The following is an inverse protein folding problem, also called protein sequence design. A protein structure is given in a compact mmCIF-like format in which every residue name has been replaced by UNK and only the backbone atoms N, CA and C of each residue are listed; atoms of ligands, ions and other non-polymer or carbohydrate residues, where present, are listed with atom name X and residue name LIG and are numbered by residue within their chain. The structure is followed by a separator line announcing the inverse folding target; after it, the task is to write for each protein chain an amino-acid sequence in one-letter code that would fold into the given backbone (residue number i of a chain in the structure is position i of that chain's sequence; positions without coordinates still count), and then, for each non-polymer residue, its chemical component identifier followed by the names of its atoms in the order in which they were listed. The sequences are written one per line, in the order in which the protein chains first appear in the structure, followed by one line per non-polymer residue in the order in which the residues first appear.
data_IF_331692085697
#
_entry.id   IF_331692085697
#
_cell.length_a   1.000
_cell.length_b   1.000
_cell.length_c   1.000
_cell.angle_alpha   90.00
_cell.angle_beta   90.00
_cell.angle_gamma   90.00
#
_symmetry.space_group_name_H-M   'P 1'
#
loop_
_entity.id
_entity.type
_entity.pdbx_description
1 polymer ?
#
# COMPACT_ATOMS: atom_id res chain seq x y z
N UNK A 1 -3.80 2.36 12.24
CA UNK A 1 -1.93 2.36 12.49
C UNK A 1 -1.46 2.76 10.98
N UNK A 2 0.20 3.04 11.20
CA UNK A 2 0.88 4.36 10.43
C UNK A 2 0.50 2.89 9.15
N UNK A 3 1.05 3.53 7.52
CA UNK A 3 0.81 2.85 6.40
C UNK A 3 2.33 2.08 6.42
N UNK A 4 3.27 3.01 6.78
CA UNK A 4 4.55 1.72 7.13
C UNK A 4 4.74 0.58 7.79
N UNK A 5 3.96 0.28 8.67
CA UNK A 5 3.69 -0.79 9.25
C UNK A 5 2.30 -1.64 8.54
N UNK A 6 1.52 -1.00 8.10
CA UNK A 6 0.47 -1.85 7.12
C UNK A 6 2.19 -2.53 6.23
N UNK A 7 2.63 -2.17 5.45
CA UNK A 7 3.64 -2.44 4.39
C UNK A 7 4.73 -3.39 4.64
N UNK A 8 5.22 -3.36 6.21
CA UNK A 8 5.94 -4.48 6.85
C UNK A 8 5.07 -5.51 7.17
N UNK A 9 4.05 -5.52 8.07
CA UNK A 9 2.87 -6.65 7.78
C UNK A 9 2.82 -7.26 6.39
N UNK A 10 2.68 -6.37 5.68
CA UNK A 10 2.40 -6.98 3.88
C UNK A 10 3.99 -8.03 4.03
N UNK A 11 4.94 -7.58 4.19
CA UNK A 11 6.17 -8.20 3.54
C UNK A 11 6.26 -9.50 4.77
N UNK A 12 5.83 -9.84 5.79
CA UNK A 12 5.78 -10.62 6.69
C UNK A 12 4.64 -11.53 6.43
N UNK A 13 3.25 -11.15 6.12
CA UNK A 13 2.43 -12.11 5.83
C UNK A 13 2.88 -12.72 4.61
N UNK A 14 3.04 -12.56 3.51
CA UNK A 14 3.89 -12.72 2.49
C UNK A 14 5.41 -13.60 2.41
N UNK A 15 5.88 -13.73 3.56
CA UNK A 15 7.17 -14.11 3.45
C UNK A 15 7.98 -13.50 2.40
N UNK A 16 8.34 -11.97 1.90
CA UNK A 16 8.89 -11.83 1.28
C UNK A 16 9.95 -10.27 1.47
N UNK A 17 10.72 -10.65 1.27
CA UNK A 17 11.90 -9.38 1.37
C UNK A 17 11.35 -7.89 0.35
N UNK A 18 11.99 -6.96 0.64
CA UNK A 18 12.18 -5.71 0.25
C UNK A 18 12.09 -5.57 -1.40
N UNK A 19 13.37 -6.49 -1.85
CA UNK A 19 13.63 -7.05 -3.15
C UNK A 19 12.39 -7.73 -3.69
N UNK A 20 12.02 -8.55 -3.45
CA UNK A 20 11.06 -9.34 -3.86
C UNK A 20 9.50 -8.28 -4.34
N UNK A 21 9.29 -7.31 -3.00
CA UNK A 21 8.63 -6.70 -2.85
C UNK A 21 8.27 -6.18 -4.25
N UNK A 22 10.06 -4.64 -4.62
CA UNK A 22 10.47 -4.30 -5.74
C UNK A 22 9.91 -5.26 -6.85
N UNK A 23 10.32 -6.23 -6.90
CA UNK A 23 9.91 -7.45 -8.49
C UNK A 23 8.51 -7.32 -8.59
N UNK A 24 7.67 -7.37 -7.35
CA UNK A 24 6.30 -7.38 -7.45
C UNK A 24 5.64 -6.38 -8.06
N UNK A 25 6.33 -5.43 -8.25
CA UNK A 25 5.82 -3.46 -8.35
C UNK A 25 6.36 -2.85 -9.22
N UNK A 26 7.31 -3.81 -9.82
CA UNK A 26 7.90 -2.71 -10.80
C UNK A 26 8.64 -1.63 -10.31
N UNK A 27 8.84 -1.64 -9.26
CA UNK A 27 9.55 -0.23 -8.73
C UNK A 27 10.95 -0.45 -7.74
N UNK A 28 11.60 0.84 -8.14
CA UNK A 28 12.96 0.95 -7.76
C UNK A 28 13.54 0.59 -6.14
N UNK A 29 14.30 0.14 -5.66
CA UNK A 29 14.77 -0.36 -4.23
C UNK A 29 14.66 0.94 -3.63
N UNK A 30 15.10 2.12 -4.00
CA UNK A 30 15.20 3.31 -3.19
C UNK A 30 14.00 3.97 -2.88
N UNK A 31 12.87 3.65 -3.97
CA UNK A 31 11.13 4.11 -3.79
C UNK A 31 11.10 3.52 -2.70
N UNK A 32 11.21 2.03 -2.34
CA UNK A 32 10.70 1.06 -1.73
C UNK A 32 10.95 1.15 0.05
N UNK A 33 12.63 1.80 0.08
CA UNK A 33 13.19 2.33 1.02
C UNK A 33 12.58 3.46 1.53
N UNK A 34 12.20 4.49 1.06
CA UNK A 34 11.40 5.53 1.24
C UNK A 34 10.26 5.27 1.73
N UNK A 35 9.28 4.58 1.07
CA UNK A 35 8.39 4.12 1.45
C UNK A 35 8.09 3.81 2.99
N UNK A 36 8.77 2.23 3.28
CA UNK A 36 9.26 2.02 4.50
C UNK A 36 9.63 2.55 5.90
N UNK A 37 10.33 3.54 5.43
CA UNK A 37 11.29 4.51 6.09
C UNK A 37 9.91 5.83 6.83
N UNK A 38 9.22 6.52 5.59
CA UNK A 38 8.21 7.53 5.73
C UNK A 38 8.98 8.42 5.47
N UNK A 39 9.84 8.47 4.47
CA UNK A 39 10.41 9.41 4.46
C UNK A 39 10.01 10.05 3.07
N UNK A 40 9.51 8.92 1.87
CA UNK A 40 8.07 9.79 0.97
C UNK A 40 6.77 9.25 1.17
N UNK A 41 5.78 9.56 1.20
CA UNK A 41 4.19 9.68 1.10
C UNK A 41 3.84 8.52 -0.24
N UNK A 42 2.88 7.37 -0.03
CA UNK A 42 2.51 6.94 -0.65
C UNK A 42 1.76 7.28 -1.63
N UNK A 43 1.81 7.08 -3.26
CA UNK A 43 0.82 8.07 -4.04
C UNK A 43 -0.20 6.82 -3.76
N UNK A 44 -1.72 7.79 -4.13
CA UNK A 44 -2.87 7.49 -4.26
C UNK A 44 -2.79 5.77 -5.36
N UNK A 45 -1.94 5.81 -6.54
CA UNK A 45 -2.20 5.17 -7.51
C UNK A 45 -1.12 3.69 -7.04
N UNK A 46 0.01 3.90 -7.00
CA UNK A 46 0.78 3.13 -6.21
C UNK A 46 0.22 2.04 -4.74
N UNK A 47 -0.66 3.17 -4.09
CA UNK A 47 -1.51 2.20 -3.05
C UNK A 47 -2.40 1.18 -3.43
N UNK A 48 -3.09 1.69 -4.66
CA UNK A 48 -3.93 0.62 -5.27
C UNK A 48 -3.34 -0.68 -6.02
N UNK A 49 -2.16 -0.16 -6.49
CA UNK A 49 -1.30 -1.22 -7.26
C UNK A 49 -1.13 -2.34 -5.83
N UNK A 50 -0.34 -2.00 -4.88
CA UNK A 50 0.09 -2.94 -3.84
C UNK A 50 -1.23 -3.62 -3.39
N UNK A 51 -2.14 -3.07 -2.80
CA UNK A 51 -3.76 -3.58 -2.30
C UNK A 51 -4.35 -4.69 -3.61
N UNK A 52 -4.05 -4.33 -4.95
CA UNK A 52 -4.07 -5.50 -5.99
C UNK A 52 -3.18 -6.75 -5.98
N UNK A 53 -1.81 -6.00 -6.17
CA UNK A 53 -0.60 -7.58 -6.33
C UNK A 53 -0.98 -8.36 -4.65
N UNK A 54 -1.54 -7.69 -3.84
CA UNK A 54 -1.08 -8.52 -2.70
C UNK A 54 -2.34 -9.07 -2.23
N UNK A 55 -3.41 -8.87 -2.79
CA UNK A 55 -4.77 -9.28 -2.98
C UNK A 55 -5.77 -8.62 -1.77
N UNK A 56 -5.15 -7.21 -1.34
CA UNK A 56 -5.88 -6.47 0.12
C UNK A 56 -7.04 -5.79 -0.22
N UNK A 57 -7.99 -5.47 0.68
CA UNK A 57 -8.91 -4.32 0.27
C UNK A 57 -8.78 -3.20 0.25
N UNK A 58 -9.42 -2.75 -0.86
CA UNK A 58 -9.63 -1.60 -1.57
C UNK A 58 -9.72 -0.51 -0.27
N UNK A 59 -8.73 0.39 0.10
CA UNK A 59 -8.01 1.60 0.70
C UNK A 59 -7.82 0.75 1.88
N UNK A 60 -7.32 0.09 1.56
CA UNK A 60 -6.35 -0.75 3.06
C UNK A 60 -5.19 -0.25 3.53
N UNK A 61 -4.82 0.52 2.03
CA UNK A 61 -3.52 1.21 2.99
C UNK A 61 -3.83 2.61 3.22
N UNK A 62 -4.97 2.90 3.00
CA UNK A 62 -5.32 4.65 3.60
C UNK A 62 -5.06 4.79 4.98
N UNK A 63 -4.43 5.42 5.37
CA UNK A 63 -5.12 5.97 6.77
C UNK A 63 -6.68 6.79 7.17
N UNK A 64 -7.11 6.72 8.16
CA UNK A 64 -8.59 6.28 8.54
C UNK A 64 -9.04 7.86 8.83
N UNK A 65 -8.31 8.79 8.39
CA UNK A 65 -8.26 10.46 8.07
C UNK A 65 -8.53 10.57 6.71
N UNK A 66 -8.79 9.36 5.56
CA UNK A 66 -9.50 9.99 4.40
C UNK A 66 -10.56 9.82 4.52
N UNK A 67 -10.87 9.06 5.40
CA UNK A 67 -12.63 8.15 4.80
C UNK A 67 -13.38 9.28 4.90
N UNK A 68 -13.67 10.11 4.41
CA UNK A 68 -14.73 11.24 3.96
C UNK A 68 -15.80 10.27 3.37
N UNK A 69 -16.92 10.03 4.02
CA UNK A 69 -17.65 8.94 3.62
C UNK A 69 -18.26 9.00 2.31
N UNK A 70 -18.19 8.19 0.79
CA UNK A 70 -18.53 8.13 -0.10
C UNK A 70 -19.80 6.92 0.37
N UNK A 71 -21.27 7.34 0.31
CA UNK A 71 -21.89 6.87 -0.49
C UNK A 71 -21.96 6.27 -1.43
N UNK A 72 -21.61 4.76 -1.61
CA UNK A 72 -21.85 4.11 -2.85
C UNK A 72 -23.32 3.81 -3.31
N UNK A 73 -24.01 4.32 -4.18
CA UNK A 73 -25.30 4.15 -4.80
C UNK A 73 -24.67 3.14 -5.82
N UNK A 74 -25.29 2.04 -5.75
CA UNK A 74 -24.93 1.07 -6.60
C UNK A 74 -26.08 1.02 -7.74
N UNK A 75 -27.21 1.99 -7.94
CA UNK A 75 -28.24 2.17 -9.04
C UNK A 75 -28.88 3.03 -9.43
N UNK A 76 -27.82 4.02 -9.87
CA UNK A 76 -27.78 4.88 -11.03
C UNK A 76 -28.06 4.47 -12.24
#
# INVERSE_FOLDING_TARGET
MSQQNKLKELLDENAIDIGAFCACLAIDEQLASDLFTGTKKLSKSLARQIEQTFCKPKFWLESDNDTSGGSYDLFG
#
